data_IF_905971965987
#
_entry.id   IF_905971965987
#
_cell.length_a   1.000
_cell.length_b   1.000
_cell.length_c   1.000
_cell.angle_alpha   90.00
_cell.angle_beta   90.00
_cell.angle_gamma   90.00
#
_symmetry.space_group_name_H-M   'P 1'
#
loop_
_entity.id
_entity.type
_entity.pdbx_description
1 polymer ?
#
# COMPACT_ATOMS: atom_id res chain seq x y z
N UNK A 1 -28.02 -48.93 38.84
CA UNK A 1 -26.78 -49.09 37.56
C UNK A 1 -26.33 -48.14 36.48
N UNK A 2 -25.46 -46.87 37.54
CA UNK A 2 -24.76 -45.70 37.16
C UNK A 2 -23.68 -46.30 35.88
N UNK A 3 -24.22 -46.71 34.62
CA UNK A 3 -23.06 -46.27 33.17
C UNK A 3 -22.57 -45.24 33.00
N UNK A 4 -21.56 -45.10 34.15
CA UNK A 4 -20.38 -43.98 33.67
C UNK A 4 -19.73 -44.42 32.37
N UNK A 5 -20.48 -43.90 30.84
CA UNK A 5 -20.08 -44.31 30.12
C UNK A 5 -18.40 -43.19 30.04
N UNK A 6 -17.98 -44.29 29.84
CA UNK A 6 -16.21 -43.95 29.91
C UNK A 6 -16.08 -42.90 28.58
N UNK A 7 -15.72 -41.53 29.32
CA UNK A 7 -15.29 -40.49 28.83
C UNK A 7 -14.69 -40.88 26.70
N UNK A 8 -14.81 -40.74 25.92
CA UNK A 8 -14.33 -41.34 24.73
C UNK A 8 -13.09 -40.62 24.42
N UNK A 9 -12.21 -41.66 24.52
CA UNK A 9 -10.62 -41.07 24.57
C UNK A 9 -10.33 -40.11 23.44
N UNK A 10 -10.59 -40.20 21.88
CA UNK A 10 -11.37 -39.34 20.87
C UNK A 10 -11.66 -38.36 20.90
N UNK A 11 -12.52 -37.96 21.72
CA UNK A 11 -13.07 -36.91 22.01
C UNK A 11 -12.50 -36.09 22.97
N UNK A 12 -12.08 -36.33 23.83
CA UNK A 12 -10.99 -35.67 25.10
C UNK A 12 -9.47 -35.71 24.34
N UNK A 13 -9.60 -36.27 23.60
CA UNK A 13 -7.58 -35.96 22.91
C UNK A 13 -8.79 -34.50 21.72
N UNK A 14 -9.38 -34.40 21.18
CA UNK A 14 -9.58 -33.59 20.29
C UNK A 14 -10.17 -32.39 21.28
N UNK A 15 -10.97 -32.11 22.09
CA UNK A 15 -11.03 -30.95 23.20
C UNK A 15 -9.51 -30.66 23.60
N UNK A 16 -8.63 -31.81 23.89
CA UNK A 16 -7.43 -31.16 24.05
C UNK A 16 -6.59 -30.09 22.98
N UNK A 17 -6.59 -30.96 21.43
CA UNK A 17 -6.61 -30.03 20.32
C UNK A 17 -6.86 -28.80 20.30
N UNK A 18 -8.30 -28.43 20.05
CA UNK A 18 -8.73 -27.15 20.26
C UNK A 18 -8.28 -26.69 21.05
N UNK A 19 -8.67 -26.85 22.72
CA UNK A 19 -8.10 -26.30 23.69
C UNK A 19 -6.40 -25.27 23.19
N UNK A 20 -5.78 -26.04 22.95
CA UNK A 20 -4.14 -25.71 22.16
C UNK A 20 -4.39 -24.70 21.06
N UNK A 21 -5.03 -24.92 20.17
CA UNK A 21 -5.18 -24.56 18.95
C UNK A 21 -5.79 -23.30 18.57
N UNK A 22 -7.01 -23.06 19.57
CA UNK A 22 -7.72 -22.05 19.40
C UNK A 22 -6.83 -20.48 19.56
N UNK A 23 -6.47 -20.19 20.82
CA UNK A 23 -5.41 -19.09 20.74
C UNK A 23 -4.44 -18.58 20.43
N UNK A 24 -3.67 -19.62 19.39
CA UNK A 24 -3.01 -20.05 18.23
C UNK A 24 -3.46 -19.38 17.17
N UNK A 25 -4.51 -19.34 16.94
CA UNK A 25 -5.19 -18.90 15.68
C UNK A 25 -5.31 -17.56 15.80
N UNK A 26 -6.25 -17.68 16.84
CA UNK A 26 -6.95 -16.44 17.77
C UNK A 26 -5.72 -15.51 16.96
N UNK A 27 -4.39 -15.29 17.92
CA UNK A 27 -3.38 -14.98 17.75
C UNK A 27 -2.67 -14.26 16.39
N UNK A 28 -2.92 -15.18 15.37
CA UNK A 28 -2.48 -15.53 13.73
C UNK A 28 -3.26 -14.95 13.42
N UNK A 29 -4.92 -14.77 13.35
CA UNK A 29 -6.08 -13.74 13.18
C UNK A 29 -5.60 -12.14 13.05
N UNK A 30 -5.18 -12.13 14.49
CA UNK A 30 -5.35 -10.45 15.34
C UNK A 30 -3.92 -9.82 14.43
N UNK A 31 -2.44 -10.68 14.42
CA UNK A 31 -2.03 -10.53 13.78
C UNK A 31 -1.88 -10.35 11.92
N UNK A 32 -2.48 -11.17 11.56
CA UNK A 32 -2.68 -10.83 10.05
C UNK A 32 -3.48 -9.52 10.20
N UNK A 33 -4.85 -9.29 10.92
CA UNK A 33 -5.35 -7.88 10.40
C UNK A 33 -4.80 -6.97 10.76
N UNK A 34 -4.21 -6.64 11.80
CA UNK A 34 -2.76 -5.48 12.21
C UNK A 34 -1.87 -5.48 10.78
N UNK A 35 -1.59 -6.75 10.22
CA UNK A 35 -0.42 -6.31 8.78
C UNK A 35 -1.25 -5.41 7.75
N UNK A 36 -2.82 -6.69 7.97
CA UNK A 36 -3.28 -5.75 6.72
C UNK A 36 -3.77 -4.49 6.99
N UNK A 37 -4.21 -4.03 7.59
CA UNK A 37 -4.57 -2.03 8.20
C UNK A 37 -3.04 -1.63 8.03
N UNK A 38 -1.85 -2.00 8.65
CA UNK A 38 -0.27 -1.29 8.35
C UNK A 38 -0.19 -1.25 7.04
N UNK A 39 -0.82 -2.07 5.97
CA UNK A 39 -0.37 -1.98 4.47
C UNK A 39 -1.62 -1.19 3.70
N UNK A 40 -2.72 -1.36 4.28
CA UNK A 40 -3.64 0.33 4.03
C UNK A 40 -3.55 1.65 4.42
N UNK A 41 -2.80 1.52 5.65
CA UNK A 41 -2.14 2.66 5.99
C UNK A 41 -1.18 3.12 5.02
N UNK A 42 0.20 2.76 4.88
CA UNK A 42 1.21 2.78 3.99
C UNK A 42 0.60 2.90 2.90
N UNK A 43 -0.35 2.36 1.74
CA UNK A 43 -0.76 2.99 0.31
C UNK A 43 -1.69 3.88 0.68
N UNK A 44 -2.21 4.42 2.10
CA UNK A 44 -2.45 5.58 1.39
C UNK A 44 -1.74 6.66 1.87
N UNK A 45 -0.71 6.65 2.52
CA UNK A 45 0.05 7.58 2.66
C UNK A 45 1.45 7.54 1.46
N UNK A 46 1.56 6.40 0.49
CA UNK A 46 1.75 6.41 -1.17
C UNK A 46 1.02 7.10 -2.43
N UNK A 47 -0.30 7.16 -1.98
CA UNK A 47 -1.05 7.84 -2.69
C UNK A 47 -1.28 9.53 -2.35
N UNK A 48 -1.35 9.96 -1.05
CA UNK A 48 -1.14 10.93 -0.62
C UNK A 48 0.45 11.91 -0.64
N UNK A 49 1.58 11.09 -1.01
CA UNK A 49 2.83 11.68 -1.57
C UNK A 49 2.70 11.60 -2.89
N UNK A 50 2.15 10.79 -3.96
CA UNK A 50 2.07 10.70 -5.29
C UNK A 50 1.33 12.10 -5.87
N UNK A 51 0.09 11.91 -5.09
CA UNK A 51 -0.90 13.41 -5.17
C UNK A 51 0.08 14.63 -5.30
N UNK A 52 0.83 14.72 -4.01
CA UNK A 52 2.01 16.20 -3.89
C UNK A 52 2.61 16.06 -5.09
N UNK A 53 3.57 14.89 -5.55
CA UNK A 53 4.64 15.12 -6.35
C UNK A 53 3.76 15.42 -7.97
N UNK A 54 2.51 14.75 -8.07
CA UNK A 54 1.80 15.14 -9.17
C UNK A 54 1.65 16.46 -9.05
N UNK A 55 0.49 17.27 -8.01
CA UNK A 55 0.83 18.43 -7.57
C UNK A 55 2.48 19.43 -8.03
N UNK A 56 3.34 19.10 -7.45
CA UNK A 56 4.70 19.79 -7.82
C UNK A 56 4.74 20.02 -9.47
N UNK A 57 4.48 18.70 -9.94
CA UNK A 57 5.20 18.64 -11.35
C UNK A 57 4.23 19.74 -12.24
N UNK A 58 2.69 19.35 -11.56
CA UNK A 58 1.88 20.77 -12.72
C UNK A 58 2.11 21.97 -12.36
N UNK A 59 2.54 22.71 -11.34
CA UNK A 59 3.08 23.89 -10.54
C UNK A 59 4.54 24.21 -11.83
N UNK A 60 5.28 23.11 -11.78
CA UNK A 60 6.94 22.84 -12.23
C UNK A 60 6.50 23.42 -14.09
N UNK A 61 5.44 22.96 -14.59
CA UNK A 61 5.04 23.17 -15.68
C UNK A 61 4.23 24.66 -16.17
N UNK A 62 3.43 25.19 -15.24
CA UNK A 62 3.24 26.40 -15.00
C UNK A 62 4.05 27.72 -15.07
N UNK A 63 5.05 27.14 -14.19
CA UNK A 63 6.70 28.06 -13.40
C UNK A 63 7.31 27.93 -14.90
N UNK A 64 7.25 26.84 -15.57
CA UNK A 64 8.16 27.07 -16.94
C UNK A 64 7.51 27.70 -17.84
N UNK A 65 6.30 27.72 -18.07
CA UNK A 65 5.53 27.97 -18.93
C UNK A 65 5.51 29.65 -18.80
N UNK A 66 5.24 29.98 -17.42
CA UNK A 66 5.54 31.94 -17.50
C UNK A 66 6.63 31.90 -17.63
N UNK A 67 7.79 31.41 -17.17
CA UNK A 67 9.09 31.66 -17.45
C UNK A 67 9.37 32.11 -18.75
N UNK A 68 8.86 31.21 -19.67
CA UNK A 68 9.21 30.92 -21.10
C UNK A 68 8.78 32.09 -21.87
N UNK A 69 7.42 32.36 -21.35
CA UNK A 69 6.40 33.60 -21.69
C UNK A 69 7.21 35.27 -21.47
N UNK A 70 7.40 34.99 -20.18
CA UNK A 70 8.77 36.41 -19.94
C UNK A 70 9.71 36.66 -20.55
N UNK A 71 10.65 35.67 -20.77
CA UNK A 71 11.88 35.74 -21.67
C UNK A 71 11.58 35.94 -23.09
N UNK A 72 10.02 34.92 -23.72
CA UNK A 72 9.93 35.90 -25.03
C UNK A 72 9.72 37.21 -25.03
N UNK A 73 8.55 37.92 -24.46
CA UNK A 73 8.20 39.04 -24.12
C UNK A 73 9.36 40.36 -23.84
N UNK A 74 10.50 39.52 -22.76
CA UNK A 74 12.35 40.47 -22.84
C UNK A 74 12.71 40.71 -23.84
N UNK A 75 13.07 39.50 -24.80
CA UNK A 75 14.02 39.62 -26.34
C UNK A 75 12.93 40.41 -27.30
N UNK A 76 11.64 40.58 -27.22
CA UNK A 76 10.93 40.56 -28.71
C UNK A 76 11.04 41.30 -29.18
N UNK A 77 11.21 41.60 -30.45
CA UNK A 77 11.90 42.58 -31.18
C UNK A 77 13.55 43.52 -30.88
N UNK A 78 14.01 42.59 -29.99
CA UNK A 78 15.45 43.29 -29.58
C UNK A 78 16.15 42.21 -30.07
N UNK A 79 17.72 43.00 -30.62
CA UNK A 79 18.65 42.57 -30.90
C UNK A 79 19.60 42.07 -29.69
N UNK A 80 19.57 40.68 -30.00
CA UNK A 80 20.44 39.70 -28.94
C UNK A 80 21.52 39.54 -29.52
N UNK A 81 22.37 39.01 -28.13
CA UNK A 81 23.78 38.95 -28.51
C UNK A 81 23.62 37.39 -28.66
N UNK A 82 24.72 36.45 -29.48
CA UNK A 82 24.88 34.77 -29.25
C UNK A 82 25.04 34.81 -28.11
N UNK A 83 25.53 35.00 -27.10
CA UNK A 83 25.88 34.37 -25.93
C UNK A 83 24.92 34.75 -24.98
N UNK A 84 23.83 35.31 -24.77
CA UNK A 84 23.04 35.49 -24.50
C UNK A 84 21.56 34.68 -24.58
N UNK A 85 21.77 34.31 -26.53
CA UNK A 85 20.85 33.21 -26.58
C UNK A 85 21.29 31.67 -26.18
N UNK A 86 22.66 31.40 -26.00
CA UNK A 86 23.21 30.16 -25.17
C UNK A 86 23.02 30.53 -23.21
N UNK A 87 23.01 31.54 -22.59
CA UNK A 87 22.58 31.61 -21.77
C UNK A 87 20.87 31.17 -21.49
N UNK A 88 20.34 31.41 -22.57
CA UNK A 88 18.71 31.22 -22.32
C UNK A 88 18.67 30.04 -22.74
N UNK A 89 19.34 29.01 -23.89
CA UNK A 89 19.50 27.73 -24.03
C UNK A 89 19.34 26.66 -22.88
N UNK A 90 20.61 27.10 -21.81
CA UNK A 90 21.15 26.64 -20.53
C UNK A 90 20.02 26.78 -20.32
N UNK A 91 19.33 27.91 -19.58
CA UNK A 91 18.38 27.73 -18.66
C UNK A 91 17.57 26.91 -19.15
N UNK A 92 16.94 26.91 -20.33
CA UNK A 92 15.47 26.12 -20.78
C UNK A 92 15.69 25.06 -20.55
N UNK A 93 17.36 24.12 -21.10
CA UNK A 93 17.76 23.01 -20.79
C UNK A 93 17.65 22.80 -19.23
N UNK A 94 18.09 23.30 -18.43
CA UNK A 94 17.79 23.17 -16.99
C UNK A 94 16.49 22.94 -16.59
N UNK A 95 15.48 23.84 -17.00
CA UNK A 95 14.16 23.52 -16.40
C UNK A 95 13.37 21.96 -17.24
N UNK A 96 14.16 22.16 -18.52
CA UNK A 96 13.62 21.01 -18.81
C UNK A 96 13.61 19.67 -18.12
N UNK A 97 15.01 19.42 -17.62
CA UNK A 97 15.88 18.41 -16.78
C UNK A 97 15.16 18.11 -15.70
N UNK A 98 15.02 19.22 -14.97
CA UNK A 98 14.00 19.04 -13.55
C UNK A 98 12.90 18.44 -13.84
N UNK A 99 11.84 19.02 -14.67
CA UNK A 99 10.61 18.17 -15.34
C UNK A 99 11.18 17.04 -15.68
N UNK A 100 11.78 16.28 -16.21
CA UNK A 100 12.28 14.97 -16.52
C UNK A 100 12.57 14.43 -15.32
N UNK A 101 13.00 14.88 -14.16
CA UNK A 101 13.41 14.42 -13.18
C UNK A 101 12.25 14.65 -12.18
N UNK A 102 10.96 14.85 -12.41
CA UNK A 102 9.66 15.17 -11.07
C UNK A 102 8.94 13.98 -12.15
N UNK A 103 9.01 13.34 -13.64
CA UNK A 103 8.30 13.17 -14.40
C UNK A 103 9.12 11.50 -13.95
N UNK A 104 9.75 11.51 -14.00
CA UNK A 104 10.64 10.08 -13.09
C UNK A 104 9.98 9.58 -11.75
N UNK A 105 9.81 10.29 -11.00
CA UNK A 105 9.93 9.82 -9.58
C UNK A 105 8.52 9.76 -9.75
N UNK A 106 7.15 10.37 -10.46
CA UNK A 106 6.16 10.25 -10.73
C UNK A 106 5.69 8.95 -10.77
N UNK A 107 6.65 8.48 -12.44
CA UNK A 107 6.43 6.90 -12.64
C UNK A 107 7.16 6.05 -11.37
N UNK A 108 8.24 5.72 -11.12
CA UNK A 108 8.82 4.97 -10.03
C UNK A 108 7.47 4.65 -8.68
N UNK A 109 6.94 6.26 -8.24
CA UNK A 109 5.76 6.01 -7.14
C UNK A 109 4.77 5.23 -7.40
N UNK A 110 4.55 5.46 -8.79
CA UNK A 110 3.36 4.71 -9.50
C UNK A 110 3.41 2.94 -9.74
N UNK A 111 5.03 2.93 -10.01
CA UNK A 111 5.30 1.47 -9.50
C UNK A 111 5.12 0.53 -8.46
N UNK A 112 5.90 1.55 -7.43
CA UNK A 112 6.01 1.33 -6.06
C UNK A 112 4.24 1.32 -5.30
N UNK A 113 3.19 2.10 -5.68
CA UNK A 113 2.12 2.10 -5.26
C UNK A 113 1.39 0.69 -6.04
N UNK A 114 1.63 0.30 -7.04
CA UNK A 114 0.94 -0.56 -7.76
C UNK A 114 1.18 -2.03 -7.11
N UNK A 115 2.76 -2.39 -6.76
CA UNK A 115 3.16 -3.28 -5.47
C UNK A 115 2.62 -3.12 -4.48
N UNK A 116 2.25 -2.26 -4.02
CA UNK A 116 1.89 -2.16 -3.04
C UNK A 116 0.24 -2.29 -2.43
N UNK A 117 -0.44 -2.05 -4.26
CA UNK A 117 -1.21 -2.67 -3.51
C UNK A 117 -1.83 -3.92 -4.03
N UNK A 118 -1.03 -4.69 -4.75
CA UNK A 118 -0.62 -6.24 -4.92
C UNK A 118 -0.67 -6.91 -3.13
N UNK A 119 0.43 -6.44 -2.84
CA UNK A 119 1.02 -6.63 -1.45
C UNK A 119 -0.41 -6.98 -0.24
N UNK A 120 -1.36 -5.48 -0.25
CA UNK A 120 -2.34 -5.44 0.22
C UNK A 120 -3.74 -6.44 0.02
N UNK A 121 -3.98 -6.81 -1.08
CA UNK A 121 -4.58 -7.71 -1.62
C UNK A 121 -4.18 -9.30 -1.08
N UNK A 122 -2.98 -9.34 -0.76
CA UNK A 122 -2.43 -10.65 -0.46
C UNK A 122 -2.52 -10.83 1.20
N UNK A 123 -2.85 -9.43 2.21
CA UNK A 123 -2.60 -9.52 3.22
C UNK A 123 -3.94 -9.65 3.45
N UNK A 124 -4.88 -9.04 2.79
CA UNK A 124 -6.53 -9.21 2.97
C UNK A 124 -6.55 -10.67 2.57
N UNK A 125 -6.23 -11.50 1.80
CA UNK A 125 -6.25 -13.11 1.90
C UNK A 125 -5.92 -13.56 2.68
N UNK A 126 -4.75 -13.69 3.31
CA UNK A 126 -4.42 -13.83 4.52
C UNK A 126 -4.97 -13.69 5.58
N UNK A 127 -6.05 -12.52 5.93
CA UNK A 127 -6.70 -12.29 7.09
C UNK A 127 -7.63 -12.92 7.32
N UNK A 128 -8.05 -12.51 5.76
CA UNK A 128 -9.73 -13.86 5.70
C UNK A 128 -9.24 -15.24 5.57
N UNK A 129 -7.66 -16.11 5.40
CA UNK A 129 -7.57 -17.63 5.86
C UNK A 129 -7.68 -17.77 7.16
N UNK A 130 -6.88 -16.94 7.56
CA UNK A 130 -7.11 -16.93 9.53
C UNK A 130 -7.95 -16.68 10.15
N UNK A 131 -9.00 -16.13 9.29
CA UNK A 131 -10.19 -16.12 10.19
C UNK A 131 -11.00 -16.59 10.37
N UNK A 132 -11.10 -17.73 8.70
CA UNK A 132 -11.84 -18.84 8.34
C UNK A 132 -11.62 -20.11 9.29
N UNK A 133 -10.02 -20.10 9.61
CA UNK A 133 -9.31 -20.85 10.07
C UNK A 133 -9.61 -21.01 12.23
N UNK A 134 -10.01 -19.80 12.49
CA UNK A 134 -10.20 -19.60 13.82
C UNK A 134 -12.43 -20.34 13.63
N UNK A 135 -12.94 -19.55 12.94
CA UNK A 135 -14.27 -19.92 12.85
C UNK A 135 -14.48 -21.40 12.61
N UNK A 136 -13.65 -22.14 11.90
CA UNK A 136 -13.26 -23.34 11.70
C UNK A 136 -13.31 -24.28 13.27
N UNK A 137 -12.63 -23.66 13.81
CA UNK A 137 -12.28 -24.21 15.10
C UNK A 137 -13.55 -24.07 15.96
N UNK A 138 -14.18 -22.88 16.08
CA UNK A 138 -15.30 -23.01 17.29
C UNK A 138 -16.19 -23.79 16.37
N UNK A 139 -16.59 -23.86 15.00
CA UNK A 139 -17.68 -24.73 14.73
C UNK A 139 -17.14 -26.34 15.23
N UNK A 140 -16.01 -26.49 15.25
CA UNK A 140 -15.17 -27.94 15.80
C UNK A 140 -15.93 -27.72 17.27
N UNK A 141 -15.35 -27.06 17.82
CA UNK A 141 -15.94 -27.13 19.24
C UNK A 141 -17.27 -26.90 19.60
N UNK A 142 -18.16 -26.17 19.04
CA UNK A 142 -19.87 -26.44 19.01
C UNK A 142 -20.36 -27.90 18.85
N UNK A 143 -20.12 -28.11 17.70
CA UNK A 143 -20.12 -29.66 17.49
C UNK A 143 -20.22 -30.66 18.63
N UNK A 144 -18.87 -30.43 18.86
CA UNK A 144 -18.32 -31.66 20.38
C UNK A 144 -19.42 -31.00 21.27
N UNK A 145 -19.83 -29.86 21.76
CA UNK A 145 -20.51 -29.69 22.84
C UNK A 145 -21.81 -30.10 22.53
N UNK A 146 -22.13 -30.16 20.91
CA UNK A 146 -24.13 -30.52 20.86
C UNK A 146 -24.27 -31.87 21.32
N UNK A 147 -22.82 -32.74 20.61
CA UNK A 147 -22.61 -34.48 20.77
C UNK A 147 -22.49 -34.97 21.97
N UNK A 148 -22.19 -34.17 23.38
CA UNK A 148 -22.11 -34.91 24.46
C UNK A 148 -23.60 -33.75 25.66
#
# INVERSE_FOLDING_TARGET
>A
MEDTLEDDPQRAALEQVISLLTPLRQHRQASAERAHRHAQVELKSMLDHLSKTRASLDQERDNHKRRREGLSQEHLEKTISPNDIDRWHEKEKHMLDRLACIRQDVQQQQLRVAEQQALLEQKRLQAKASQRAVEKLACMEETLNEEG
#
